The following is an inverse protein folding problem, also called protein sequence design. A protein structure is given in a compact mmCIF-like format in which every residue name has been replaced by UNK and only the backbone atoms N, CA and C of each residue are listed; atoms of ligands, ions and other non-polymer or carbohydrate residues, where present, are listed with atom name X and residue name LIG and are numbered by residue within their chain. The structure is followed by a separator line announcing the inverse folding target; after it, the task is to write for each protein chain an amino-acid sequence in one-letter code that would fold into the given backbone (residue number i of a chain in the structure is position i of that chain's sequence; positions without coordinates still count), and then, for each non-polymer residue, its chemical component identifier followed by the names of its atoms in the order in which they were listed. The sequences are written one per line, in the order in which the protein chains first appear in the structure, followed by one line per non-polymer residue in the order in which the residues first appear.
data_IF_413500133504
#
_entry.id   IF_413500133504
#
_cell.length_a   1.000
_cell.length_b   1.000
_cell.length_c   1.000
_cell.angle_alpha   90.00
_cell.angle_beta   90.00
_cell.angle_gamma   90.00
#
_symmetry.space_group_name_H-M   'P 1'
#
loop_
_entity.id
_entity.type
_entity.pdbx_description
1 polymer ?
#
# COMPACT_ATOMS: atom_id res chain seq x y z
N UNK A 1 3.11 32.15 2.74
CA UNK A 1 2.48 30.90 1.70
C UNK A 1 3.22 29.48 1.77
N UNK A 2 2.32 28.77 1.76
CA UNK A 2 1.80 27.44 2.26
C UNK A 2 3.27 26.77 1.34
N UNK A 3 4.11 25.61 2.15
CA UNK A 3 5.49 25.56 1.80
C UNK A 3 4.98 24.93 0.48
N UNK A 4 5.46 24.30 -0.46
CA UNK A 4 5.55 23.29 -1.48
C UNK A 4 5.58 21.54 -1.16
N UNK A 5 4.58 21.26 -1.51
CA UNK A 5 4.76 19.42 -0.98
C UNK A 5 5.86 18.79 -1.15
N UNK A 6 6.50 18.98 -2.09
CA UNK A 6 7.72 18.52 -2.88
C UNK A 6 8.70 19.67 -1.65
N UNK A 7 9.06 20.14 -1.44
CA UNK A 7 9.87 20.96 -0.78
C UNK A 7 9.76 20.15 0.70
N UNK A 8 8.67 19.89 1.05
CA UNK A 8 8.77 19.13 2.34
C UNK A 8 8.85 17.77 2.42
N UNK A 9 8.57 17.01 1.46
CA UNK A 9 8.56 15.38 1.16
C UNK A 9 10.00 15.09 0.34
N UNK A 10 10.99 15.76 -0.19
CA UNK A 10 12.31 15.55 -1.20
C UNK A 10 13.33 16.03 0.39
N UNK A 11 12.84 16.55 1.44
CA UNK A 11 13.57 16.83 3.02
C UNK A 11 13.57 15.30 3.32
N UNK A 12 12.39 14.65 3.66
CA UNK A 12 12.37 13.58 4.25
C UNK A 12 12.99 12.23 3.27
N UNK A 13 12.32 12.29 2.08
CA UNK A 13 12.84 11.34 1.02
C UNK A 13 14.43 11.57 0.52
N UNK A 14 15.45 11.57 1.48
CA UNK A 14 16.31 12.04 0.74
C UNK A 14 16.70 11.92 -0.42
N UNK A 15 16.21 10.45 -1.34
CA UNK A 15 16.64 10.36 -2.62
C UNK A 15 15.54 9.72 -3.70
N UNK A 16 15.45 10.95 -4.85
CA UNK A 16 14.64 10.45 -5.77
C UNK A 16 14.82 9.33 -6.47
N UNK A 17 16.17 8.39 -6.05
CA UNK A 17 15.67 6.92 -6.34
C UNK A 17 15.02 6.03 -5.89
N UNK A 18 14.02 6.58 -4.50
CA UNK A 18 13.30 6.00 -3.47
C UNK A 18 11.48 5.55 -4.41
N UNK A 19 11.34 7.07 -5.36
CA UNK A 19 9.97 6.21 -5.87
C UNK A 19 10.49 6.30 -7.53
N UNK A 20 11.63 5.77 -7.86
CA UNK A 20 12.28 5.52 -8.93
C UNK A 20 11.61 3.38 -8.84
N UNK A 21 11.98 3.14 -8.08
CA UNK A 21 11.51 1.60 -7.40
C UNK A 21 9.87 1.32 -8.25
N UNK A 22 9.32 1.97 -8.26
CA UNK A 22 7.93 2.09 -8.12
C UNK A 22 7.80 2.60 -9.98
N UNK A 23 8.53 3.17 -10.50
CA UNK A 23 8.46 3.56 -11.66
C UNK A 23 9.82 2.91 -13.26
N UNK A 24 8.87 1.92 -13.49
CA UNK A 24 9.79 1.35 -14.74
C UNK A 24 9.61 -0.33 -15.06
N UNK A 25 10.02 -0.91 -15.96
CA UNK A 25 9.35 -2.39 -16.28
C UNK A 25 8.87 -3.10 -15.58
N UNK A 26 10.60 -3.17 -14.40
CA UNK A 26 10.22 -4.13 -13.54
C UNK A 26 9.62 -3.79 -12.01
N UNK A 27 8.64 -2.65 -12.31
CA UNK A 27 7.80 -2.10 -10.85
C UNK A 27 7.03 -3.29 -10.17
N UNK A 28 6.34 -3.59 -11.02
CA UNK A 28 5.07 -4.87 -10.36
C UNK A 28 6.15 -6.03 -9.87
N UNK A 29 7.21 -6.55 -9.96
CA UNK A 29 7.94 -7.33 -9.29
C UNK A 29 8.86 -6.32 -8.00
N UNK A 30 9.15 -5.70 -8.17
CA UNK A 30 9.64 -4.97 -7.31
C UNK A 30 8.21 -4.26 -5.87
N UNK A 31 7.52 -3.85 -6.71
CA UNK A 31 6.21 -3.72 -5.49
C UNK A 31 5.80 -4.90 -4.69
N UNK A 32 5.85 -6.61 -5.29
CA UNK A 32 5.67 -7.53 -4.45
C UNK A 32 6.73 -7.80 -4.06
N UNK A 33 8.10 -8.12 -4.14
CA UNK A 33 9.44 -8.43 -2.97
C UNK A 33 8.90 -6.83 -1.93
N UNK A 34 8.35 -6.07 -2.21
CA UNK A 34 8.65 -4.73 -0.84
C UNK A 34 7.13 -4.92 -0.48
N UNK A 35 5.90 -5.50 -0.77
CA UNK A 35 5.44 -6.27 -0.17
C UNK A 35 5.33 -7.30 1.35
N UNK A 36 6.08 -8.34 0.66
CA UNK A 36 6.42 -9.68 0.98
C UNK A 36 7.44 -9.21 2.18
N UNK A 37 8.74 -8.01 2.19
CA UNK A 37 9.71 -8.01 2.92
C UNK A 37 8.87 -7.45 4.18
N UNK A 38 7.97 -6.22 3.67
CA UNK A 38 7.37 -5.55 4.78
C UNK A 38 6.68 -6.04 5.83
N UNK A 39 6.18 -7.58 5.05
CA UNK A 39 5.05 -7.98 6.25
C UNK A 39 5.74 -9.23 7.24
N UNK A 40 6.96 -9.24 6.47
CA UNK A 40 8.46 -10.32 7.49
C UNK A 40 8.55 -9.16 8.47
N UNK A 41 8.89 -8.00 7.78
CA UNK A 41 9.48 -7.40 9.10
C UNK A 41 8.68 -6.83 10.26
N UNK A 42 7.07 -6.56 9.48
CA UNK A 42 5.99 -6.52 10.70
C UNK A 42 5.87 -7.62 11.68
N UNK A 43 6.03 -9.19 11.25
CA UNK A 43 5.90 -9.96 12.03
C UNK A 43 7.41 -9.67 13.06
N UNK A 44 8.27 -9.89 11.96
CA UNK A 44 9.44 -9.35 13.47
C UNK A 44 10.30 -7.99 13.67
N UNK A 45 9.70 -7.57 14.57
CA UNK A 45 10.75 -6.41 15.24
C UNK A 45 12.02 -6.40 15.14
N UNK A 46 12.34 -7.60 15.63
CA UNK A 46 14.10 -7.63 15.75
C UNK A 46 14.83 -7.34 14.59
N UNK A 47 14.09 -7.27 13.11
CA UNK A 47 14.87 -7.09 12.01
C UNK A 47 14.94 -7.99 11.15
N UNK A 48 15.55 -8.42 9.77
CA UNK A 48 15.45 -9.62 9.05
C UNK A 48 16.84 -10.08 8.94
N UNK A 49 17.08 -11.20 8.59
CA UNK A 49 18.42 -11.33 8.32
C UNK A 49 18.78 -11.57 6.75
N UNK A 50 19.89 -11.01 6.31
CA UNK A 50 19.55 -10.89 5.08
C UNK A 50 19.98 -12.18 3.84
N UNK A 51 20.25 -13.28 4.64
CA UNK A 51 20.21 -14.33 3.61
C UNK A 51 18.39 -14.88 3.57
N UNK A 52 17.36 -14.27 4.66
CA UNK A 52 16.25 -14.68 4.55
C UNK A 52 15.63 -14.06 3.68
N UNK A 53 16.21 -12.44 3.72
CA UNK A 53 15.18 -11.41 2.79
C UNK A 53 15.84 -12.01 1.07
N UNK A 54 17.03 -12.39 0.80
CA UNK A 54 17.52 -12.70 -0.52
C UNK A 54 16.80 -14.49 -0.58
N UNK A 55 16.41 -15.18 0.29
CA UNK A 55 15.86 -16.25 0.16
C UNK A 55 13.91 -16.10 -0.20
N UNK A 56 13.30 -14.70 0.53
CA UNK A 56 12.07 -14.34 0.44
C UNK A 56 12.17 -13.43 -1.70
N UNK A 57 13.37 -13.03 -1.44
CA UNK A 57 13.07 -12.19 -2.76
C UNK A 57 13.42 -13.50 -3.95
N UNK A 58 14.15 -14.65 -3.80
CA UNK A 58 14.36 -15.65 -4.96
C UNK A 58 13.00 -16.22 -4.86
N UNK A 59 12.14 -16.71 -4.21
CA UNK A 59 10.91 -17.31 -4.15
C UNK A 59 9.77 -16.01 -4.92
N UNK A 60 9.57 -14.84 -4.57
CA UNK A 60 9.17 -13.94 -5.39
C UNK A 60 9.66 -13.93 -6.78
N UNK A 61 10.81 -13.36 -7.02
CA UNK A 61 11.61 -13.82 -8.41
C UNK A 61 10.96 -14.93 -9.47
N UNK A 62 10.92 -15.86 -8.84
CA UNK A 62 10.59 -17.45 -9.61
C UNK A 62 9.07 -17.35 -9.82
N UNK A 63 8.07 -16.13 -9.44
CA UNK A 63 6.67 -16.23 -9.52
C UNK A 63 6.45 -14.98 -10.70
N UNK A 64 7.98 -14.04 -10.93
CA UNK A 64 7.73 -13.30 -11.95
C UNK A 64 8.74 -13.35 -13.19
N UNK A 65 8.38 -14.45 -14.23
CA UNK A 65 9.78 -15.11 -15.15
C UNK A 65 9.89 -13.59 -16.24
N UNK A 66 9.13 -12.57 -16.46
CA UNK A 66 9.30 -11.46 -16.54
C UNK A 66 10.34 -10.44 -16.18
N UNK A 67 11.04 -10.73 -15.09
CA UNK A 67 11.83 -9.87 -14.22
C UNK A 67 13.24 -10.02 -15.61
N UNK A 68 13.48 -8.58 -15.93
CA UNK A 68 14.94 -8.28 -16.49
C UNK A 68 16.08 -7.22 -15.21
N UNK A 69 16.86 -7.93 -14.72
CA UNK A 69 17.90 -7.11 -13.99
C UNK A 69 18.31 -6.01 -14.92
N UNK A 70 17.77 -5.01 -14.54
CA UNK A 70 18.57 -3.61 -15.08
C UNK A 70 20.22 -3.15 -14.76
N UNK A 71 20.43 -3.60 -16.06
CA UNK A 71 21.94 -2.87 -15.75
C UNK A 71 22.51 -1.89 -15.32
N UNK A 72 22.78 -1.64 -13.79
CA UNK A 72 22.63 -0.22 -13.62
C UNK A 72 23.91 0.46 -14.04
N UNK A 73 23.69 1.27 -14.19
CA UNK A 73 24.06 3.04 -15.35
C UNK A 73 25.67 2.69 -14.10
N UNK A 74 26.79 1.99 -14.38
CA UNK A 74 28.10 2.26 -13.29
C UNK A 74 28.74 1.14 -12.94
N UNK A 75 28.49 -0.25 -13.42
CA UNK A 75 29.00 -1.21 -13.82
C UNK A 75 29.15 -1.26 -15.28
N UNK A 76 30.94 -1.28 -15.92
CA UNK A 76 30.96 -1.91 -17.15
C UNK A 76 30.37 -3.21 -17.21
N UNK A 77 29.21 -3.52 -17.40
CA UNK A 77 28.45 -4.32 -17.65
C UNK A 77 29.75 -5.13 -19.08
N UNK A 78 30.41 -5.81 -18.76
CA UNK A 78 31.18 -6.79 -19.93
C UNK A 78 29.86 -7.27 -20.86
N UNK A 79 29.73 -7.23 -22.10
CA UNK A 79 28.67 -7.67 -22.79
C UNK A 79 28.44 -8.75 -22.90
N UNK A 80 29.52 -10.57 -22.12
CA UNK A 80 29.04 -11.20 -21.83
C UNK A 80 27.83 -12.05 -20.57
N UNK A 81 27.83 -11.18 -19.79
CA UNK A 81 26.49 -11.50 -19.20
C UNK A 81 24.98 -11.55 -19.39
N UNK A 82 24.75 -11.14 -20.68
CA UNK A 82 23.48 -10.97 -20.70
C UNK A 82 22.21 -11.61 -21.17
N UNK A 83 22.94 -12.99 -21.32
CA UNK A 83 21.88 -14.02 -21.76
C UNK A 83 22.13 -15.31 -20.98
N UNK A 84 23.04 -15.41 -19.42
CA UNK A 84 22.50 -16.72 -18.94
C UNK A 84 21.78 -16.76 -18.05
N UNK A 85 20.69 -17.35 -17.34
CA UNK A 85 20.20 -17.20 -16.02
C UNK A 85 20.89 -16.84 -14.89
N UNK A 86 21.27 -15.60 -14.66
CA UNK A 86 21.88 -16.26 -12.86
C UNK A 86 20.78 -16.77 -12.16
N UNK A 87 21.69 -17.84 -11.38
CA UNK A 87 21.22 -18.25 -10.06
C UNK A 87 19.91 -17.29 -9.63
N UNK A 88 19.02 -17.63 -9.16
CA UNK A 88 17.93 -17.02 -8.45
C UNK A 88 18.46 -16.19 -6.99
N UNK A 89 18.96 -17.06 -6.62
CA UNK A 89 20.03 -15.96 -5.56
C UNK A 89 20.92 -15.20 -5.75
N UNK A 90 21.48 -14.83 -6.86
CA UNK A 90 22.54 -13.77 -7.56
C UNK A 90 21.48 -12.89 -7.49
N UNK A 91 20.74 -13.31 -8.38
CA UNK A 91 19.46 -11.96 -9.02
C UNK A 91 18.34 -11.15 -7.60
N UNK A 92 18.61 -12.47 -6.60
CA UNK A 92 17.58 -11.72 -5.38
C UNK A 92 19.26 -10.56 -4.74
N UNK A 93 19.83 -11.04 -4.67
CA UNK A 93 20.91 -10.41 -3.93
C UNK A 93 21.14 -8.99 -4.89
N UNK A 94 21.19 -8.87 -6.23
CA UNK A 94 21.17 -7.80 -6.84
C UNK A 94 19.76 -6.46 -6.75
N UNK A 95 18.51 -7.30 -6.62
CA UNK A 95 17.91 -7.00 -5.98
C UNK A 95 17.65 -5.98 -4.53
N UNK A 96 18.18 -6.76 -3.94
CA UNK A 96 18.01 -6.33 -2.58
C UNK A 96 19.27 -5.23 -2.11
N UNK A 97 20.63 -5.59 -3.34
CA UNK A 97 21.14 -4.29 -2.97
C UNK A 97 20.79 -2.85 -3.61
N UNK A 98 20.22 -3.22 -4.63
CA UNK A 98 19.64 -2.06 -5.06
C UNK A 98 17.79 -1.32 -4.40
N UNK A 99 17.43 -1.89 -3.62
CA UNK A 99 16.47 -2.04 -2.92
C UNK A 99 17.20 -0.98 -1.43
N UNK A 100 18.36 -1.55 -1.17
CA UNK A 100 18.71 -0.37 0.08
C UNK A 100 19.39 0.32 -0.59
N UNK A 101 20.08 0.66 -2.03
CA UNK A 101 20.66 2.13 -2.35
C UNK A 101 19.78 2.90 -2.34
N UNK A 102 18.33 2.15 -3.10
CA UNK A 102 17.19 3.68 -3.43
C UNK A 102 16.07 3.63 -1.64
N UNK A 103 16.64 3.42 -0.25
CA UNK A 103 16.41 3.22 0.84
C UNK A 103 15.13 2.70 0.99
N UNK A 104 14.83 1.60 0.55
CA UNK A 104 13.35 0.88 1.04
C UNK A 104 13.96 0.18 2.52
N UNK A 105 15.24 -0.15 2.56
CA UNK A 105 15.51 -0.77 3.50
C UNK A 105 16.54 -0.55 4.17
N UNK A 106 17.12 -0.38 5.10
CA UNK A 106 17.98 0.60 6.41
C UNK A 106 19.01 -0.85 6.43
N UNK A 107 20.15 -0.69 6.69
CA UNK A 107 21.43 -1.41 7.74
C UNK A 107 21.95 -0.68 8.73
N UNK A 108 21.42 -0.95 9.75
CA UNK A 108 22.08 -0.30 11.19
C UNK A 108 23.22 -0.31 11.04
N UNK A 109 23.75 0.94 11.46
CA UNK A 109 25.52 1.57 11.17
C UNK A 109 25.79 0.74 12.90
N UNK A 110 25.02 -0.18 13.57
CA UNK A 110 25.41 -0.60 14.92
C UNK A 110 26.65 -1.79 14.75
N UNK A 111 27.66 -1.92 15.42
CA UNK A 111 28.61 -2.78 16.21
C UNK A 111 28.25 -4.27 16.19
N UNK A 112 27.26 -4.91 16.07
CA UNK A 112 26.59 -6.03 16.36
C UNK A 112 27.03 -6.88 14.63
N UNK A 113 27.49 -7.92 15.46
CA UNK A 113 27.65 -9.08 13.67
C UNK A 113 26.86 -9.44 13.60
N UNK A 114 25.81 -9.37 13.74
CA UNK A 114 24.31 -10.05 13.18
C UNK A 114 24.04 -8.36 12.20
N UNK A 115 24.37 -8.24 10.85
CA UNK A 115 23.82 -7.63 10.25
C UNK A 115 22.21 -7.67 9.79
N UNK A 116 21.45 -6.84 10.73
CA UNK A 116 19.93 -7.26 10.23
C UNK A 116 19.25 -6.12 9.82
N UNK A 117 18.24 -6.09 8.92
CA UNK A 117 18.22 -5.35 7.57
C UNK A 117 16.45 -4.64 8.55
N UNK A 118 16.41 -3.63 8.32
CA UNK A 118 14.60 -3.26 9.00
C UNK A 118 13.93 -2.38 7.64
N UNK A 119 12.67 -2.43 7.27
CA UNK A 119 12.11 -1.88 6.32
C UNK A 119 12.01 -0.14 6.57
N UNK A 120 12.41 0.54 5.86
CA UNK A 120 12.04 2.07 5.81
C UNK A 120 10.48 2.74 6.38
N UNK A 121 10.57 3.38 7.09
CA UNK A 121 8.93 4.00 7.75
C UNK A 121 8.43 4.29 7.12
N UNK A 122 9.18 5.29 5.78
CA UNK A 122 8.26 5.74 4.72
C UNK A 122 7.95 4.75 3.69
N UNK A 123 8.61 4.10 3.42
CA UNK A 123 8.64 2.54 2.51
C UNK A 123 7.55 2.06 2.99
N UNK A 124 7.27 1.94 4.38
CA UNK A 124 6.48 0.87 5.01
C UNK A 124 4.54 2.16 4.84
N UNK A 125 5.34 2.76 4.85
CA UNK A 125 3.66 3.91 4.94
C UNK A 125 3.08 3.37 3.32
N UNK A 126 4.15 3.66 2.44
CA UNK A 126 3.73 3.43 0.88
C UNK A 126 3.58 2.71 0.73
N UNK A 127 3.82 1.72 1.12
CA UNK A 127 2.83 -0.02 0.93
C UNK A 127 1.79 -0.09 1.25
N UNK A 128 1.59 0.35 2.56
CA UNK A 128 0.30 0.03 3.15
C UNK A 128 -0.55 1.25 2.35
N UNK A 129 -0.37 2.07 1.52
CA UNK A 129 -1.31 3.09 0.71
C UNK A 129 -1.70 2.31 -0.31
N UNK A 130 -0.57 1.69 -1.16
CA UNK A 130 -0.11 0.77 -1.74
C UNK A 130 -1.68 -0.28 -2.37
N UNK A 131 -1.43 -1.33 -0.87
CA UNK A 131 -2.15 -2.45 -0.47
C UNK A 131 -3.89 -1.59 -0.23
N UNK A 132 -3.64 -0.21 0.07
CA UNK A 132 -5.21 0.23 0.63
C UNK A 132 -6.37 0.29 -1.04
N UNK A 133 -5.11 0.70 -2.01
CA UNK A 133 -5.47 0.85 -3.18
C UNK A 133 -5.54 -0.20 -3.95
N UNK A 134 -4.71 -1.22 -4.28
CA UNK A 134 -5.02 -2.84 -4.67
C UNK A 134 -6.30 -3.16 -4.12
N UNK A 135 -6.00 -3.02 -2.63
CA UNK A 135 -7.45 -3.98 -1.44
C UNK A 135 -8.30 -2.90 -0.78
N UNK A 136 -9.41 -2.20 -1.35
CA UNK A 136 -9.87 -1.07 -0.67
C UNK A 136 -10.48 -1.50 0.10
N UNK A 137 -11.36 -1.26 1.22
CA UNK A 137 -11.74 -1.68 2.56
C UNK A 137 -13.19 -1.35 1.81
N UNK A 138 -14.19 -1.97 2.55
CA UNK A 138 -15.24 -1.92 2.28
C UNK A 138 -15.81 -0.06 2.19
N UNK A 139 -16.46 0.17 1.36
CA UNK A 139 -16.51 1.56 1.20
C UNK A 139 -17.92 1.79 2.20
N UNK A 140 -17.32 2.54 3.68
CA UNK A 140 -18.81 2.34 4.47
C UNK A 140 -18.73 4.19 4.40
N UNK A 141 -20.12 4.69 4.35
CA UNK A 141 -20.97 6.23 4.91
C UNK A 141 -20.89 6.32 6.23
N UNK A 142 -20.21 6.79 7.01
CA UNK A 142 -20.27 7.22 8.50
C UNK A 142 -21.34 8.27 8.81
N UNK A 143 -22.34 8.67 7.68
CA UNK A 143 -23.41 9.82 8.20
C UNK A 143 -22.61 10.97 7.91
N UNK A 144 -21.58 11.48 7.95
CA UNK A 144 -20.79 12.46 7.97
C UNK A 144 -21.40 13.55 7.84
N UNK A 145 -22.26 13.80 6.41
CA UNK A 145 -22.78 14.89 6.29
C UNK A 145 -24.21 15.11 6.91
N UNK A 146 -24.81 13.88 7.00
CA UNK A 146 -26.14 13.76 7.77
C UNK A 146 -25.76 14.65 9.22
N UNK A 147 -25.03 14.39 9.81
CA UNK A 147 -24.57 15.50 10.78
C UNK A 147 -23.81 16.60 10.97
N UNK A 148 -23.75 17.17 9.58
CA UNK A 148 -23.17 18.32 9.46
C UNK A 148 -24.76 19.35 9.19
N UNK A 149 -25.44 18.47 8.23
CA UNK A 149 -26.98 18.86 8.56
C UNK A 149 -27.65 19.17 9.65
N UNK A 150 -27.16 18.08 10.62
CA UNK A 150 -28.15 18.32 12.09
C UNK A 150 -27.52 19.57 13.18
N UNK A 151 -26.19 19.30 12.51
CA UNK A 151 -25.63 20.49 13.21
C UNK A 151 -25.87 22.06 13.35
N UNK A 152 -26.21 22.29 11.79
CA UNK A 152 -25.93 23.64 10.86
C UNK A 152 -27.83 23.94 11.45
N UNK A 153 -28.68 22.46 11.77
CA UNK A 153 -29.97 22.76 12.01
C UNK A 153 -29.95 23.32 13.70
N UNK A 154 -28.69 23.16 14.17
CA UNK A 154 -28.96 23.39 15.65
C UNK A 154 -28.86 25.03 15.49
N UNK A 155 -29.77 25.82 15.82
CA UNK A 155 -29.47 27.10 15.71
C UNK A 155 -29.02 27.61 17.24
N UNK A 156 -29.11 26.77 18.33
CA UNK A 156 -28.71 27.50 19.85
C UNK A 156 -27.11 27.16 19.84
N UNK A 157 -26.79 26.09 19.51
CA UNK A 157 -25.28 25.67 19.33
C UNK A 157 -24.76 26.24 18.49
N UNK A 158 -25.46 27.08 17.14
CA UNK A 158 -24.36 27.93 16.29
C UNK A 158 -24.11 29.35 17.25
N UNK A 159 -25.12 30.00 17.62
CA UNK A 159 -25.36 31.00 18.37
C UNK A 159 -24.14 31.00 19.46
N UNK A 160 -23.84 29.88 20.03
CA UNK A 160 -23.30 30.15 21.61
C UNK A 160 -21.19 29.64 20.80
N UNK A 161 -21.09 28.87 19.90
CA UNK A 161 -20.10 28.72 19.64
C UNK A 161 -19.90 28.27 17.79
N UNK A 162 -19.89 29.57 17.18
CA UNK A 162 -19.62 29.43 15.93
C UNK A 162 -18.94 28.65 14.87
N UNK A 163 -17.80 29.32 15.64
CA UNK A 163 -16.24 29.06 15.19
C UNK A 163 -15.83 27.42 15.01
N UNK A 164 -16.32 26.94 16.27
CA UNK A 164 -16.29 25.45 16.44
C UNK A 164 -17.04 24.77 15.82
N UNK A 165 -18.20 25.20 15.71
CA UNK A 165 -19.52 24.33 15.08
C UNK A 165 -19.06 24.63 13.39
N UNK A 166 -18.83 25.68 12.89
CA UNK A 166 -18.13 25.97 11.53
C UNK A 166 -16.80 24.37 11.19
N UNK A 167 -16.17 24.57 12.09
CA UNK A 167 -14.73 23.80 12.00
C UNK A 167 -15.00 22.63 12.13
N UNK A 168 -15.69 22.00 12.87
CA UNK A 168 -16.63 20.29 13.20
C UNK A 168 -17.28 20.30 11.79
N UNK A 169 -18.40 21.24 11.04
CA UNK A 169 -19.32 20.78 9.92
C UNK A 169 -18.31 20.70 8.70
N UNK A 170 -17.30 21.67 8.31
CA UNK A 170 -15.99 21.65 7.65
C UNK A 170 -15.83 20.85 7.40
N UNK A 171 -14.94 20.11 8.39
CA UNK A 171 -14.24 18.74 8.85
C UNK A 171 -15.12 17.86 8.60
N UNK A 172 -16.20 17.46 9.02
CA UNK A 172 -17.20 16.19 8.63
C UNK A 172 -17.78 16.35 7.04
N UNK A 173 -17.57 17.42 6.31
CA UNK A 173 -18.14 17.80 5.08
C UNK A 173 -17.11 17.39 4.06
N UNK A 174 -15.36 17.88 4.76
CA UNK A 174 -14.62 16.91 3.82
C UNK A 174 -14.42 15.54 3.71
N UNK A 175 -14.52 15.23 5.25
CA UNK A 175 -14.42 13.60 5.39
C UNK A 175 -15.67 12.88 4.48
N UNK A 176 -16.84 13.58 4.55
CA UNK A 176 -18.10 12.69 4.04
C UNK A 176 -17.61 12.73 2.51
N UNK A 177 -17.44 13.72 2.02
CA UNK A 177 -17.06 13.83 0.15
C UNK A 177 -16.29 13.03 0.23
N UNK A 178 -15.00 12.64 0.91
CA UNK A 178 -13.51 11.52 0.79
C UNK A 178 -14.84 10.27 1.06
N UNK A 179 -14.82 10.15 1.44
CA UNK A 179 -16.40 8.48 1.68
C UNK A 179 -17.17 8.78 0.48
N UNK A 180 -18.18 9.58 0.42
CA UNK A 180 -18.88 9.29 -1.16
C UNK A 180 -17.66 9.25 -2.37
N UNK A 181 -16.61 10.22 -2.49
CA UNK A 181 -15.33 9.71 -3.66
C UNK A 181 -14.95 8.17 -3.68
N UNK A 182 -15.40 7.39 -2.31
CA UNK A 182 -14.45 6.09 -2.46
C UNK A 182 -15.68 4.83 -2.70
N UNK A 183 -16.76 5.63 -2.16
CA UNK A 183 -18.30 4.98 -2.54
C UNK A 183 -18.53 4.88 -4.13
N UNK A 184 -17.64 5.95 -4.52
CA UNK A 184 -18.40 6.38 -6.37
C UNK A 184 -17.00 5.53 -6.98
N UNK A 185 -16.04 5.18 -6.94
CA UNK A 185 -14.87 4.24 -6.81
C UNK A 185 -15.39 3.08 -6.68
N UNK A 186 -15.61 2.45 -5.81
CA UNK A 186 -16.09 0.92 -5.38
C UNK A 186 -17.57 0.43 -6.31
N UNK A 187 -18.31 1.70 -6.83
CA UNK A 187 -19.42 1.10 -7.62
C UNK A 187 -18.59 1.23 -9.14
N UNK A 188 -17.92 1.70 -9.81
CA UNK A 188 -17.09 2.10 -11.06
C UNK A 188 -16.42 0.37 -10.80
N UNK A 189 -15.62 0.17 -10.03
CA UNK A 189 -15.16 -1.09 -9.88
C UNK A 189 -16.21 -2.38 -10.32
N UNK A 190 -17.08 -2.44 -9.13
CA UNK A 190 -18.28 -3.61 -9.40
C UNK A 190 -18.84 -2.99 -10.35
N UNK A 191 -19.36 -2.31 -11.10
CA UNK A 191 -20.28 -2.25 -12.46
C UNK A 191 -19.13 -2.81 -13.47
N UNK A 192 -17.09 -2.32 -13.69
CA UNK A 192 -16.57 -2.78 -14.82
C UNK A 192 -16.57 -4.43 -14.20
N UNK A 193 -16.08 -4.86 -13.17
CA UNK A 193 -16.75 -6.25 -13.28
C UNK A 193 -17.73 -7.22 -13.11
N UNK A 194 -19.11 -6.50 -13.30
CA UNK A 194 -20.15 -6.73 -14.39
C UNK A 194 -19.77 -6.79 -15.50
N UNK A 195 -19.61 -5.88 -15.89
CA UNK A 195 -19.45 -5.52 -17.29
C UNK A 195 -18.27 -6.81 -17.69
N UNK A 196 -17.39 -7.35 -17.30
CA UNK A 196 -16.61 -8.22 -17.50
C UNK A 196 -17.20 -9.85 -17.73
N UNK A 197 -18.03 -9.63 -17.02
CA UNK A 197 -18.26 -11.32 -16.86
C UNK A 197 -19.57 -11.59 -17.65
N UNK A 198 -19.29 -12.28 -18.81
CA UNK A 198 -20.16 -12.81 -19.73
C UNK A 198 -21.41 -13.67 -18.97
N UNK A 199 -21.55 -14.33 -18.15
CA UNK A 199 -22.31 -15.44 -18.19
C UNK A 199 -22.94 -14.28 -16.72
N UNK A 200 -24.58 -14.98 -16.40
CA UNK A 200 -25.02 -14.65 -15.56
C UNK A 200 -25.12 -14.95 -14.16
N UNK A 201 -24.30 -16.57 -13.89
CA UNK A 201 -23.76 -17.14 -12.49
C UNK A 201 -22.65 -16.34 -12.21
N UNK A 202 -21.34 -15.45 -13.21
CA UNK A 202 -20.49 -15.06 -12.77
C UNK A 202 -20.81 -14.00 -12.25
N UNK A 203 -21.76 -13.04 -13.35
CA UNK A 203 -23.02 -12.08 -12.56
C UNK A 203 -23.22 -12.04 -11.21
N UNK A 204 -23.94 -12.72 -11.06
CA UNK A 204 -24.88 -13.29 -9.58
C UNK A 204 -23.29 -13.54 -8.51
N UNK A 205 -22.20 -14.28 -9.22
CA UNK A 205 -21.09 -14.76 -7.84
C UNK A 205 -20.93 -13.50 -7.28
N UNK A 206 -20.28 -12.45 -8.55
CA UNK A 206 -20.00 -11.20 -7.99
C UNK A 206 -20.87 -9.80 -6.42
N UNK A 207 -22.39 -10.10 -6.90
CA UNK A 207 -23.07 -9.68 -6.06
C UNK A 207 -23.60 -10.39 -5.03
N UNK A 208 -23.06 -11.30 -4.85
CA UNK A 208 -23.64 -12.49 -3.77
C UNK A 208 -22.45 -13.25 -2.87
N UNK A 209 -21.03 -13.42 -3.60
CA UNK A 209 -19.98 -13.56 -2.78
C UNK A 209 -19.62 -12.64 -1.68
N UNK A 210 -19.59 -11.10 -2.41
CA UNK A 210 -18.77 -10.12 -1.44
C UNK A 210 -20.23 -9.93 -0.35
N UNK A 211 -21.38 -10.27 -0.88
CA UNK A 211 -22.21 -10.36 0.06
C UNK A 211 -22.65 -11.08 1.51
N UNK A 212 -22.52 -12.60 0.81
CA UNK A 212 -21.97 -13.46 1.87
C UNK A 212 -20.82 -13.42 2.47
N UNK A 213 -19.79 -12.91 2.53
CA UNK A 213 -18.36 -12.70 3.15
C UNK A 213 -18.69 -11.61 4.05
N UNK A 214 -19.54 -10.42 3.63
CA UNK A 214 -19.76 -9.40 4.41
C UNK A 214 -20.96 -10.16 5.44
N UNK A 215 -21.83 -10.77 5.53
CA UNK A 215 -22.97 -11.12 6.21
C UNK A 215 -22.68 -12.43 6.77
N UNK A 216 -21.50 -13.33 6.55
CA UNK A 216 -20.77 -14.31 7.05
C UNK A 216 -20.29 -13.92 8.55
N UNK A 217 -19.40 -12.87 8.05
CA UNK A 217 -18.31 -11.71 9.20
C UNK A 217 -19.15 -10.99 10.33
N UNK A 218 -20.24 -10.00 9.96
CA UNK A 218 -21.36 -9.66 10.85
C UNK A 218 -22.41 -10.66 11.81
N UNK A 219 -22.57 -11.25 11.14
CA UNK A 219 -22.99 -12.85 11.79
C UNK A 219 -22.00 -13.46 12.91
N UNK A 220 -21.16 -14.20 12.51
CA UNK A 220 -20.45 -14.49 13.32
C UNK A 220 -19.50 -13.39 14.73
N UNK A 221 -19.35 -12.48 14.01
CA UNK A 221 -19.14 -11.13 15.22
C UNK A 221 -20.07 -11.04 15.56
N UNK A 222 -21.35 -11.04 15.57
CA UNK A 222 -22.40 -11.20 16.70
C UNK A 222 -22.71 -12.14 17.84
N UNK A 223 -22.63 -13.66 16.88
CA UNK A 223 -22.41 -14.43 17.42
C UNK A 223 -21.09 -14.75 18.86
N UNK A 224 -20.66 -13.89 18.63
CA UNK A 224 -18.83 -14.11 19.61
C UNK A 224 -19.37 -13.10 20.57
N UNK A 225 -19.84 -11.95 20.28
CA UNK A 225 -20.49 -10.73 21.18
C UNK A 225 -21.44 -11.27 22.53
N UNK A 226 -22.40 -12.47 21.12
CA UNK A 226 -23.54 -13.18 22.34
C UNK A 226 -23.39 -14.12 23.30
N UNK A 227 -22.04 -14.08 23.51
CA UNK A 227 -21.56 -15.32 24.06
C UNK A 227 -20.63 -14.52 25.58
#
# INVERSE_FOLDING_TARGET
MPELLSTSLYTEVRDPAFFRVLAGRNAPTYVDVLDALDRECTDRPDGLERNEAVDIIAEILAKHPEFQPEADEGVEASPDLLIAALPPREAARRVLDHLSRCRWLEEPPRKDWRRRLYFDAHGATLISALRQIAHPDAAVFTDKITAVCAALANEAEIIERPLQTLDVCLSNTRQGLGELRTMQKSVQRLTRRQLEEDTLKGNLGVVFDDYAEQVAQGAYAELVRAR
#
